data_IF_235896798821
#
_entry.id   IF_235896798821
#
_cell.length_a   1.000
_cell.length_b   1.000
_cell.length_c   1.000
_cell.angle_alpha   90.00
_cell.angle_beta   90.00
_cell.angle_gamma   90.00
#
_symmetry.space_group_name_H-M   'P 1'
#
loop_
_entity.id
_entity.type
_entity.pdbx_description
1 polymer ?
#
# COMPACT_ATOMS: atom_id res chain seq x y z
N UNK A 1 12.73 28.62 81.23
CA UNK A 1 11.85 28.17 81.01
C UNK A 1 12.25 27.04 79.15
N UNK A 2 12.55 25.92 79.73
CA UNK A 2 13.35 25.01 78.91
C UNK A 2 12.84 24.92 77.29
N UNK A 3 13.30 24.66 76.71
CA UNK A 3 13.42 24.21 75.24
C UNK A 3 13.01 22.71 75.04
N UNK A 4 12.32 22.66 74.16
CA UNK A 4 12.08 20.84 73.42
C UNK A 4 12.75 20.61 72.82
N UNK A 5 13.25 19.24 73.12
CA UNK A 5 14.48 18.18 72.46
C UNK A 5 14.38 17.92 71.16
N UNK A 6 14.65 18.18 70.31
CA UNK A 6 14.89 16.91 68.88
C UNK A 6 15.15 16.33 69.19
N UNK A 7 14.22 14.88 69.30
CA UNK A 7 15.54 13.42 69.11
C UNK A 7 15.47 13.25 67.74
N UNK A 8 16.78 13.19 67.51
CA UNK A 8 17.31 12.56 65.93
C UNK A 8 16.98 10.79 66.35
N UNK A 9 15.76 10.52 65.40
CA UNK A 9 15.02 9.01 64.97
C UNK A 9 16.81 8.70 64.93
N UNK A 10 17.38 7.53 64.94
CA UNK A 10 18.75 6.97 64.91
C UNK A 10 18.24 5.52 63.83
N UNK A 11 17.84 5.44 63.09
CA UNK A 11 17.47 4.23 61.94
C UNK A 11 18.84 3.46 61.80
N UNK A 12 19.18 2.29 62.52
CA UNK A 12 20.07 1.27 62.24
C UNK A 12 20.90 0.80 61.00
N UNK A 13 22.13 1.10 60.57
CA UNK A 13 22.57 1.07 59.53
C UNK A 13 22.19 -0.28 59.17
N UNK A 14 22.48 -1.09 60.23
CA UNK A 14 22.20 -2.53 59.63
C UNK A 14 20.69 -3.39 58.95
N UNK A 15 19.80 -2.56 59.85
CA UNK A 15 18.28 -2.61 59.58
C UNK A 15 18.00 -1.78 58.05
N UNK A 16 18.38 -0.71 57.70
CA UNK A 16 18.69 -0.45 56.40
C UNK A 16 19.45 -1.10 55.22
N UNK A 17 20.53 -2.29 55.65
CA UNK A 17 21.35 -2.92 54.58
C UNK A 17 20.18 -4.09 54.50
N UNK A 18 19.56 -4.79 55.88
CA UNK A 18 18.43 -5.55 56.14
C UNK A 18 17.48 -5.52 55.06
N UNK A 19 16.40 -4.66 54.84
CA UNK A 19 15.76 -4.00 54.07
C UNK A 19 15.91 -3.68 52.37
N UNK A 20 17.46 -3.14 52.64
CA UNK A 20 17.66 -3.15 51.22
C UNK A 20 18.31 -4.42 49.91
N UNK A 21 18.78 -5.89 51.77
CA UNK A 21 19.16 -6.96 50.27
C UNK A 21 17.40 -8.10 50.25
N UNK A 22 16.34 -7.59 51.91
CA UNK A 22 15.01 -8.00 51.29
C UNK A 22 14.53 -7.15 50.63
N UNK A 23 14.44 -6.05 49.77
CA UNK A 23 14.04 -5.78 48.62
C UNK A 23 14.70 -6.10 47.44
N UNK A 24 16.21 -6.46 47.42
CA UNK A 24 16.96 -6.73 46.33
C UNK A 24 16.61 -8.14 45.84
N UNK A 25 16.63 -9.26 46.94
CA UNK A 25 15.92 -10.37 46.81
C UNK A 25 14.40 -10.53 46.27
N UNK A 26 13.65 -9.80 46.94
CA UNK A 26 11.68 -9.41 45.77
C UNK A 26 11.61 -8.88 44.73
N UNK A 27 13.05 -7.69 44.03
CA UNK A 27 13.26 -7.64 42.86
C UNK A 27 13.64 -8.51 42.21
N UNK A 28 14.28 -9.72 42.71
CA UNK A 28 14.74 -10.73 41.62
C UNK A 28 13.56 -11.36 41.25
N UNK A 29 12.50 -12.23 42.72
CA UNK A 29 11.06 -12.78 42.69
C UNK A 29 10.35 -12.09 41.95
N UNK A 30 10.24 -11.13 41.96
CA UNK A 30 9.29 -9.60 41.06
C UNK A 30 9.86 -9.52 39.60
N UNK A 31 10.65 -10.00 39.48
CA UNK A 31 11.56 -9.69 37.96
C UNK A 31 11.19 -10.55 37.30
N UNK A 32 10.68 -12.29 37.64
CA UNK A 32 10.98 -13.02 36.71
C UNK A 32 9.33 -13.13 35.95
N UNK A 33 8.57 -12.65 36.27
CA UNK A 33 7.24 -12.57 35.11
C UNK A 33 7.82 -12.09 34.36
N UNK A 34 8.40 -12.47 33.13
CA UNK A 34 8.67 -12.30 32.05
C UNK A 34 7.52 -11.65 30.85
N UNK A 35 7.65 -10.64 30.39
CA UNK A 35 6.76 -10.15 29.72
C UNK A 35 5.80 -11.02 28.79
N UNK A 36 4.24 -10.78 29.16
CA UNK A 36 3.36 -11.25 29.27
C UNK A 36 2.78 -11.40 27.29
N UNK A 37 3.90 -10.73 26.69
CA UNK A 37 3.70 -11.01 25.28
C UNK A 37 5.31 -10.37 24.41
N UNK A 38 4.80 -11.05 22.82
CA UNK A 38 5.83 -10.89 22.02
C UNK A 38 6.68 -9.78 22.10
N UNK A 39 7.85 -9.47 21.95
CA UNK A 39 8.66 -8.17 21.63
C UNK A 39 7.39 -7.60 20.84
N UNK A 40 7.29 -5.91 20.75
CA UNK A 40 7.38 -4.96 20.18
C UNK A 40 7.58 -5.57 18.70
N UNK A 41 6.52 -5.81 18.10
CA UNK A 41 6.64 -5.82 16.14
C UNK A 41 6.10 -7.16 15.91
N UNK A 42 5.80 -8.12 16.81
CA UNK A 42 5.49 -9.48 17.08
C UNK A 42 4.79 -10.32 17.88
N UNK A 43 3.80 -11.36 16.78
CA UNK A 43 2.94 -11.82 17.53
C UNK A 43 2.94 -13.27 18.19
N UNK A 44 2.09 -13.48 19.16
CA UNK A 44 2.26 -14.63 19.32
C UNK A 44 1.54 -15.74 18.93
N UNK A 45 2.23 -17.21 18.31
CA UNK A 45 1.13 -18.27 17.60
C UNK A 45 0.53 -18.54 18.73
N UNK A 46 -0.53 -18.13 18.83
CA UNK A 46 -1.77 -18.61 19.88
C UNK A 46 -0.92 -19.11 21.39
N UNK A 47 -1.60 -20.16 21.71
CA UNK A 47 -0.73 -20.46 22.87
C UNK A 47 0.43 -20.85 23.32
N UNK A 48 1.17 -20.78 21.83
CA UNK A 48 2.73 -21.36 21.85
C UNK A 48 3.39 -20.27 22.25
N UNK A 49 4.84 -20.52 23.17
CA UNK A 49 5.40 -19.52 23.70
C UNK A 49 6.74 -18.92 22.13
N UNK A 50 6.19 -19.15 20.66
CA UNK A 50 6.59 -18.89 19.65
C UNK A 50 6.30 -17.70 19.53
N UNK A 51 6.99 -16.56 18.79
CA UNK A 51 6.67 -15.00 18.48
C UNK A 51 7.06 -14.98 16.71
N UNK A 52 6.27 -14.52 16.27
CA UNK A 52 6.63 -14.24 14.81
C UNK A 52 7.01 -13.04 14.83
N UNK A 53 6.99 -12.11 13.72
CA UNK A 53 6.59 -11.04 13.43
C UNK A 53 5.24 -10.57 13.07
N UNK A 54 4.60 -9.25 13.22
CA UNK A 54 3.78 -8.96 13.16
C UNK A 54 3.16 -9.25 11.20
N UNK A 55 4.08 -8.73 10.69
CA UNK A 55 3.89 -9.09 8.87
C UNK A 55 3.73 -10.41 8.65
N UNK A 56 3.57 -11.44 9.32
CA UNK A 56 3.52 -13.01 9.26
C UNK A 56 2.01 -13.56 9.84
N UNK A 57 1.10 -12.65 10.11
CA UNK A 57 0.08 -12.74 10.56
C UNK A 57 -1.32 -12.26 8.95
N UNK A 58 -1.79 -13.15 9.05
CA UNK A 58 -2.54 -13.34 7.92
C UNK A 58 -1.93 -12.86 6.30
N UNK A 59 -0.46 -13.57 6.27
CA UNK A 59 0.22 -13.30 4.96
C UNK A 59 -0.17 -14.48 3.94
N UNK A 60 -1.26 -15.39 3.77
CA UNK A 60 -1.24 -16.31 3.07
C UNK A 60 -0.87 -17.50 3.29
N UNK A 61 0.17 -17.41 4.45
CA UNK A 61 1.38 -18.47 4.48
C UNK A 61 1.29 -19.00 5.77
N UNK A 62 0.69 -20.50 6.20
CA UNK A 62 1.07 -21.22 7.58
C UNK A 62 2.78 -20.98 8.38
N UNK A 63 2.86 -19.91 8.83
CA UNK A 63 4.39 -19.83 9.54
C UNK A 63 4.35 -20.03 11.04
N UNK A 64 3.37 -20.33 11.84
CA UNK A 64 2.93 -21.04 13.25
C UNK A 64 2.84 -22.56 13.20
N UNK A 65 3.61 -22.74 13.60
CA UNK A 65 3.00 -24.69 13.75
C UNK A 65 2.05 -25.29 13.57
N UNK A 66 1.01 -24.24 14.64
CA UNK A 66 -0.65 -24.09 14.48
C UNK A 66 -1.25 -23.51 14.05
N UNK A 67 -0.76 -23.41 12.85
CA UNK A 67 -1.02 -22.22 11.92
C UNK A 67 -2.50 -20.98 12.43
N UNK A 68 -2.22 -20.26 13.50
CA UNK A 68 -2.99 -19.40 14.35
C UNK A 68 -2.76 -18.21 13.41
N UNK A 69 -1.49 -17.99 12.86
CA UNK A 69 -1.66 -16.50 11.94
C UNK A 69 -2.39 -16.68 11.30
N UNK A 70 -2.98 -17.94 10.42
CA UNK A 70 -3.66 -17.48 9.32
C UNK A 70 -5.29 -17.70 9.86
N UNK A 71 -5.63 -17.91 10.85
CA UNK A 71 -6.55 -18.69 11.69
C UNK A 71 -7.75 -17.13 11.63
N UNK A 72 -8.88 -16.77 11.62
CA UNK A 72 -9.92 -15.98 12.29
C UNK A 72 -8.84 -14.21 11.33
N UNK A 73 -8.28 -14.42 10.23
CA UNK A 73 -8.20 -13.42 9.16
C UNK A 73 -9.74 -12.78 8.93
N UNK A 74 -9.95 -12.04 9.80
CA UNK A 74 -11.22 -11.03 8.60
C UNK A 74 -11.34 -10.59 7.26
N UNK A 75 -12.02 -10.10 6.82
CA UNK A 75 -12.05 -9.45 5.68
C UNK A 75 -11.21 -8.34 5.48
N UNK A 76 -10.36 -7.80 6.27
CA UNK A 76 -9.80 -6.80 5.95
C UNK A 76 -8.12 -7.45 5.11
N UNK A 77 -8.34 -7.94 4.05
CA UNK A 77 -7.07 -7.78 3.23
C UNK A 77 -6.96 -6.57 3.00
N UNK A 78 -5.77 -6.26 3.35
CA UNK A 78 -5.45 -4.99 2.91
C UNK A 78 -4.69 -4.32 4.47
N UNK A 79 -4.80 -4.16 5.09
CA UNK A 79 -3.69 -3.79 6.37
C UNK A 79 -2.27 -4.11 6.24
N UNK A 80 -1.78 -5.17 6.38
CA UNK A 80 -0.57 -5.71 6.59
C UNK A 80 -0.15 -5.28 5.13
N UNK A 81 -0.34 -5.35 4.09
CA UNK A 81 0.14 -5.05 2.79
C UNK A 81 0.26 -3.24 3.13
N UNK A 82 -0.36 -2.69 3.36
CA UNK A 82 -0.20 -1.02 3.15
C UNK A 82 1.42 -0.23 4.50
N UNK A 83 0.69 -1.49 5.85
CA UNK A 83 2.61 -1.35 6.90
C UNK A 83 3.82 -1.48 6.33
N UNK A 84 3.62 -2.69 5.64
CA UNK A 84 5.12 -3.19 4.60
C UNK A 84 5.77 -2.48 3.94
N UNK A 85 4.58 -1.23 3.18
CA UNK A 85 5.17 -0.04 2.51
C UNK A 85 6.27 0.64 3.07
N UNK A 86 5.99 0.67 4.67
CA UNK A 86 6.56 1.92 5.36
C UNK A 86 7.94 1.81 6.47
N UNK A 87 7.98 0.15 5.80
CA UNK A 87 9.72 0.24 6.29
C UNK A 87 10.68 -0.59 5.66
N UNK A 88 10.60 -0.51 4.24
CA UNK A 88 11.40 -0.51 3.44
C UNK A 88 12.31 0.47 2.70
N UNK A 89 13.13 1.29 3.34
CA UNK A 89 14.10 1.75 2.89
C UNK A 89 15.27 1.00 3.53
N UNK A 90 15.44 0.17 2.46
CA UNK A 90 17.05 -0.26 1.96
C UNK A 90 17.49 -1.42 1.13
N UNK A 91 18.17 -1.30 -0.03
CA UNK A 91 18.59 -2.12 -0.60
C UNK A 91 17.93 -3.06 -1.51
N UNK A 92 18.04 -2.57 -2.63
CA UNK A 92 17.57 -3.43 -4.12
C UNK A 92 17.80 -4.71 -4.17
N UNK A 93 16.59 -5.40 -4.30
CA UNK A 93 16.75 -6.48 -5.75
C UNK A 93 15.34 -6.95 -6.28
N UNK A 94 14.73 -6.92 -7.36
CA UNK A 94 14.13 -7.25 -8.24
C UNK A 94 13.48 -8.49 -8.31
N UNK A 95 11.92 -8.34 -8.53
CA UNK A 95 11.17 -9.28 -9.14
C UNK A 95 9.92 -8.54 -9.22
N UNK A 96 9.98 -8.41 -10.33
CA UNK A 96 8.87 -7.95 -11.45
C UNK A 96 8.05 -8.86 -11.48
N UNK A 97 6.77 -9.12 -11.50
CA UNK A 97 5.62 -8.85 -12.25
C UNK A 97 4.40 -8.27 -11.86
N UNK A 98 4.32 -7.40 -10.82
CA UNK A 98 3.17 -6.96 -9.72
C UNK A 98 3.57 -5.33 -9.99
N UNK A 99 4.30 -4.59 -10.33
CA UNK A 99 4.62 -3.26 -10.40
C UNK A 99 4.30 -2.18 -11.50
N UNK A 100 3.86 -2.58 -12.65
CA UNK A 100 3.79 -1.79 -13.70
C UNK A 100 1.87 -1.42 -13.53
N UNK A 101 1.17 -1.35 -12.25
CA UNK A 101 0.21 -0.81 -12.53
C UNK A 101 -0.09 0.27 -11.23
N UNK A 102 0.85 0.72 -10.60
CA UNK A 102 0.69 1.78 -9.67
C UNK A 102 0.78 3.61 -10.11
N UNK A 103 1.39 3.29 -11.60
CA UNK A 103 1.64 4.64 -12.21
C UNK A 103 0.49 5.12 -12.40
N UNK A 104 -0.68 4.71 -12.96
CA UNK A 104 -2.23 5.10 -13.55
C UNK A 104 -3.03 5.06 -12.51
N UNK A 105 -4.12 6.27 -12.17
CA UNK A 105 -5.02 6.31 -11.64
C UNK A 105 -6.32 5.93 -11.79
N UNK A 106 -6.61 4.92 -12.82
CA UNK A 106 -7.33 4.84 -13.91
C UNK A 106 -8.54 3.91 -13.11
N UNK A 107 -8.80 3.45 -11.80
CA UNK A 107 -9.60 2.33 -11.04
C UNK A 107 -10.89 3.02 -11.00
N UNK A 108 -11.63 1.52 -11.06
CA UNK A 108 -13.02 1.94 -11.10
C UNK A 108 -12.67 0.67 -9.83
N UNK A 109 -13.60 1.10 -8.80
CA UNK A 109 -13.65 0.80 -7.37
C UNK A 109 -14.19 -0.95 -7.52
N UNK A 110 -13.56 -1.88 -7.49
CA UNK A 110 -13.73 -3.47 -7.44
C UNK A 110 -12.81 -4.17 -8.55
N UNK A 111 -12.17 -3.97 -9.17
CA UNK A 111 -11.41 -4.60 -10.62
C UNK A 111 -10.07 -3.99 -10.36
N UNK A 112 -8.92 -4.16 -10.26
CA UNK A 112 -7.55 -3.81 -10.18
C UNK A 112 -7.04 -4.30 -11.91
N UNK A 113 -7.24 -3.73 -12.91
CA UNK A 113 -7.29 -3.94 -14.22
C UNK A 113 -6.81 -2.37 -14.77
N UNK A 114 -5.96 -1.94 -14.89
CA UNK A 114 -5.25 -1.16 -15.43
C UNK A 114 -5.86 -1.04 -17.41
N UNK A 115 -6.54 -0.86 -18.24
CA UNK A 115 -7.06 -1.29 -19.34
C UNK A 115 -6.28 0.05 -19.93
N UNK A 116 -5.07 -0.51 -20.72
CA UNK A 116 -4.56 0.50 -21.40
C UNK A 116 -3.17 -0.74 -22.05
N UNK A 117 -2.23 -0.42 -23.50
CA UNK A 117 -1.66 -1.27 -24.01
C UNK A 117 -0.27 -0.64 -22.93
N UNK A 118 0.10 -1.89 -22.61
CA UNK A 118 1.98 -2.14 -22.19
C UNK A 118 2.64 -1.58 -22.86
N UNK A 119 2.45 -1.15 -24.15
CA UNK A 119 3.25 -0.68 -25.22
C UNK A 119 3.18 0.94 -24.80
N UNK A 120 2.25 1.51 -24.02
CA UNK A 120 1.63 2.97 -24.28
C UNK A 120 2.37 3.22 -22.76
N UNK A 121 2.69 4.42 -22.56
CA UNK A 121 3.15 5.31 -21.13
C UNK A 121 1.62 6.10 -20.67
N UNK A 122 1.45 5.73 -19.43
CA UNK A 122 0.74 6.12 -18.41
C UNK A 122 0.90 6.75 -17.20
N UNK A 123 0.77 8.12 -17.23
CA UNK A 123 0.40 8.73 -15.59
C UNK A 123 -0.60 9.20 -15.88
N UNK A 124 -1.01 8.62 -14.12
CA UNK A 124 -1.68 9.15 -13.27
C UNK A 124 -3.34 8.63 -14.22
N UNK A 125 -4.25 9.65 -15.18
CA UNK A 125 -5.19 9.41 -16.34
C UNK A 125 -4.65 9.82 -17.35
N UNK A 126 -3.35 10.26 -17.62
CA UNK A 126 -2.86 10.45 -18.73
C UNK A 126 -2.15 9.18 -19.81
N UNK A 127 -2.27 8.91 -20.71
CA UNK A 127 -1.91 7.77 -21.72
C UNK A 127 -1.54 8.23 -23.07
N UNK A 128 0.07 7.99 -22.94
CA UNK A 128 0.75 8.07 -24.00
C UNK A 128 0.96 6.82 -25.06
N UNK A 129 0.43 6.78 -26.15
CA UNK A 129 0.83 5.74 -27.10
C UNK A 129 1.57 6.59 -28.38
N UNK A 130 2.72 6.82 -28.54
CA UNK A 130 3.37 7.38 -29.93
C UNK A 130 4.19 6.32 -30.55
N UNK A 131 3.85 6.77 -31.52
CA UNK A 131 4.83 6.26 -32.71
C UNK A 131 4.85 4.41 -32.39
N UNK A 132 3.73 4.15 -32.23
CA UNK A 132 3.74 2.59 -31.86
C UNK A 132 2.92 1.74 -33.37
N UNK A 133 2.70 2.60 -34.52
CA UNK A 133 1.94 1.74 -35.71
C UNK A 133 0.53 1.55 -35.33
N UNK A 134 -0.15 1.91 -34.16
CA UNK A 134 -1.56 1.69 -34.09
C UNK A 134 -2.04 1.71 -35.70
N UNK A 135 -2.98 1.27 -35.86
CA UNK A 135 -4.44 1.12 -37.03
C UNK A 135 -5.60 1.44 -36.18
N UNK A 136 -5.73 1.57 -35.34
CA UNK A 136 -6.86 1.79 -34.67
C UNK A 136 -6.33 2.04 -33.01
N UNK A 137 -7.71 2.94 -33.36
CA UNK A 137 -7.92 3.39 -31.05
C UNK A 137 -7.95 2.40 -30.71
N UNK A 138 -6.90 2.19 -29.51
CA UNK A 138 -6.81 1.51 -28.32
C UNK A 138 -7.61 1.31 -27.38
N UNK A 139 -7.89 0.22 -26.84
CA UNK A 139 -9.17 0.44 -25.57
C UNK A 139 -8.27 0.85 -24.59
N UNK A 140 -9.14 2.19 -23.79
CA UNK A 140 -8.27 2.75 -22.46
C UNK A 140 -9.14 2.81 -21.53
N UNK A 141 -9.30 3.00 -20.34
CA UNK A 141 -9.67 3.08 -18.96
C UNK A 141 -10.97 4.23 -19.55
N UNK A 142 -12.44 4.49 -19.14
CA UNK A 142 -13.29 5.58 -19.76
C UNK A 142 -12.94 6.65 -17.98
N UNK A 143 -11.95 6.27 -17.45
CA UNK A 143 -11.65 7.98 -17.06
C UNK A 143 -10.04 8.35 -17.04
N UNK A 144 -9.81 8.21 -18.35
CA UNK A 144 -8.97 8.56 -19.64
C UNK A 144 -9.10 10.14 -19.25
N UNK A 145 -8.21 11.45 -18.89
CA UNK A 145 -8.81 12.53 -19.39
C UNK A 145 -7.57 13.31 -20.33
N UNK A 146 -6.67 12.64 -21.28
CA UNK A 146 -5.66 13.13 -21.93
C UNK A 146 -5.22 11.43 -22.41
N UNK A 147 -5.55 12.01 -23.89
CA UNK A 147 -4.89 10.59 -24.51
C UNK A 147 -4.35 11.14 -25.97
N UNK A 148 -3.19 10.33 -26.35
CA UNK A 148 -2.13 10.84 -27.25
C UNK A 148 -2.15 9.24 -28.14
N UNK A 149 -2.38 9.58 -29.30
CA UNK A 149 -2.12 8.36 -30.97
C UNK A 149 -1.39 8.97 -31.37
N UNK A 150 -0.41 9.57 -31.33
CA UNK A 150 0.18 10.67 -32.06
C UNK A 150 1.19 9.76 -33.04
N UNK A 151 1.43 9.97 -34.37
CA UNK A 151 2.51 9.41 -34.98
C UNK A 151 2.07 7.60 -35.36
N UNK A 152 0.92 7.64 -35.30
CA UNK A 152 0.42 5.96 -35.71
C UNK A 152 -0.29 6.30 -36.83
N UNK A 153 -0.60 4.72 -37.16
CA UNK A 153 -1.09 4.30 -38.37
C UNK A 153 -2.76 4.21 -38.35
N UNK A 154 -3.31 5.41 -37.56
CA UNK A 154 -4.74 5.04 -38.03
C UNK A 154 -5.53 5.46 -39.17
N UNK A 155 -6.18 5.06 -39.64
CA UNK A 155 -7.16 5.23 -40.76
C UNK A 155 -8.38 5.76 -40.88
N UNK A 156 -8.96 5.15 -40.08
CA UNK A 156 -10.90 5.75 -39.93
C UNK A 156 -11.15 5.90 -38.38
N UNK A 157 -11.74 6.68 -38.04
CA UNK A 157 -12.42 6.97 -36.71
C UNK A 157 -14.18 6.65 -37.10
N UNK A 158 -14.23 5.07 -36.15
CA UNK A 158 -15.68 4.71 -36.64
C UNK A 158 -17.16 5.75 -35.87
N UNK A 159 -18.06 5.29 -36.05
CA UNK A 159 -19.03 6.00 -35.26
C UNK A 159 -19.29 5.32 -33.64
N UNK A 160 -18.97 6.14 -32.40
CA UNK A 160 -19.07 5.80 -31.33
C UNK A 160 -17.65 5.21 -30.42
N UNK A 161 -16.64 5.43 -31.33
CA UNK A 161 -15.34 4.67 -31.30
C UNK A 161 -14.92 5.20 -29.91
N UNK A 162 -15.03 6.78 -29.52
CA UNK A 162 -14.63 7.49 -28.51
C UNK A 162 -15.69 7.95 -27.49
N UNK A 163 -17.00 7.06 -27.55
CA UNK A 163 -18.15 7.57 -26.87
C UNK A 163 -17.67 7.10 -25.60
N UNK A 164 -17.66 6.04 -24.68
CA UNK A 164 -17.02 5.46 -23.09
C UNK A 164 -16.24 6.85 -22.54
N UNK A 165 -15.47 7.70 -23.31
CA UNK A 165 -14.27 8.22 -22.92
C UNK A 165 -15.12 9.71 -21.99
N UNK A 166 -15.82 9.87 -21.79
CA UNK A 166 -16.91 11.06 -20.93
C UNK A 166 -15.82 11.63 -20.20
N UNK A 167 -14.81 11.64 -20.06
CA UNK A 167 -14.23 12.52 -19.01
C UNK A 167 -12.78 12.88 -19.45
N UNK A 168 -12.52 12.75 -21.16
CA UNK A 168 -11.44 12.64 -21.92
C UNK A 168 -11.07 14.12 -21.97
N UNK A 169 -10.51 15.17 -21.54
CA UNK A 169 -10.38 16.50 -22.25
C UNK A 169 -9.32 16.66 -23.39
N UNK A 170 -8.48 16.25 -23.66
CA UNK A 170 -7.13 16.36 -24.04
C UNK A 170 -7.33 15.00 -25.06
N UNK A 171 -7.32 14.83 -26.47
CA UNK A 171 -7.26 14.08 -27.67
C UNK A 171 -6.22 14.67 -28.56
N UNK A 172 -5.13 13.77 -29.03
CA UNK A 172 -4.38 14.42 -30.10
C UNK A 172 -4.11 13.01 -30.96
N UNK A 173 -4.70 13.18 -32.23
CA UNK A 173 -4.29 12.19 -33.24
C UNK A 173 -3.46 12.51 -34.77
N UNK A 174 -2.52 13.77 -34.37
CA UNK A 174 -1.66 14.04 -35.47
C UNK A 174 -0.85 13.15 -35.47
N UNK A 175 -0.58 13.56 -37.22
CA UNK A 175 0.31 12.59 -37.75
C UNK A 175 0.25 11.17 -38.06
N UNK A 176 -1.19 10.72 -38.05
CA UNK A 176 -1.42 9.51 -38.59
C UNK A 176 -2.18 9.73 -39.49
N UNK A 177 -2.56 8.46 -40.66
CA UNK A 177 -3.04 8.50 -41.74
C UNK A 177 -4.80 8.00 -41.74
N UNK A 178 -5.26 9.62 -41.07
CA UNK A 178 -6.80 9.14 -40.91
C UNK A 178 -7.36 10.00 -42.40
N UNK A 179 -8.11 8.91 -43.01
CA UNK A 179 -9.21 9.94 -44.51
C UNK A 179 -9.88 9.53 -44.34
N UNK A 180 -10.93 8.80 -43.29
CA UNK A 180 -12.16 8.55 -42.63
C UNK A 180 -13.20 8.69 -41.12
N UNK A 181 -13.59 9.99 -41.12
CA UNK A 181 -14.02 10.49 -40.30
C UNK A 181 -15.88 10.35 -40.16
N UNK A 182 -16.41 9.34 -39.13
CA UNK A 182 -17.79 9.54 -39.09
C UNK A 182 -18.35 10.64 -38.27
N UNK A 183 -19.19 11.25 -38.88
CA UNK A 183 -19.98 12.35 -37.80
C UNK A 183 -20.45 12.17 -36.48
N UNK A 184 -20.11 11.02 -35.95
CA UNK A 184 -20.51 10.16 -34.57
C UNK A 184 -19.40 9.79 -33.96
N UNK A 185 -17.91 10.07 -34.57
CA UNK A 185 -16.94 9.35 -34.30
C UNK A 185 -16.73 10.10 -33.11
N UNK A 186 -16.36 11.39 -32.41
CA UNK A 186 -16.33 11.89 -31.45
C UNK A 186 -17.56 12.36 -30.07
N UNK A 187 -18.68 12.05 -30.70
CA UNK A 187 -20.19 11.68 -30.01
C UNK A 187 -19.58 10.90 -28.53
N UNK A 188 -20.10 11.53 -27.33
CA UNK A 188 -19.55 11.16 -26.14
C UNK A 188 -18.64 11.81 -25.14
N UNK A 189 -18.12 12.78 -26.17
CA UNK A 189 -16.88 13.07 -25.63
C UNK A 189 -17.44 14.28 -24.82
N UNK A 190 -17.44 14.40 -23.76
CA UNK A 190 -18.41 15.26 -23.09
C UNK A 190 -17.68 16.40 -22.33
N UNK A 191 -16.24 16.31 -22.18
CA UNK A 191 -15.51 17.17 -21.40
C UNK A 191 -14.13 17.79 -22.47
N UNK A 192 -14.35 17.47 -23.68
CA UNK A 192 -13.17 17.84 -24.30
C UNK A 192 -13.17 19.16 -24.46
N UNK A 193 -11.70 19.55 -24.62
CA UNK A 193 -11.27 20.72 -24.41
C UNK A 193 -10.39 21.14 -25.39
N UNK A 194 -9.16 19.98 -25.93
CA UNK A 194 -8.37 20.23 -27.04
C UNK A 194 -8.82 19.02 -28.01
N UNK A 195 -8.42 18.55 -29.26
CA UNK A 195 -8.36 17.84 -30.18
C UNK A 195 -7.15 18.16 -31.52
#
# INVERSE_FOLDING_TARGET
MTARSCQRLRMDVPVFMLLFHLNAEIRVLLASRLEEGCPLGHFPCGNMSECLPQVLQCNGHTDCPNGADEQRCGDNAGWAELFGQSLQNDGAVERDVLSECRKCVLHLRRVSTCVYPQSCDCIQTDVECVALGLQEVPQVSPNVTWLSLRGNKIQALSSFVLAEYAHLERLFLQNNSLHFISQHAFSGLRSLKKL
#
